data_IF_765261976981
#
_entry.id   IF_765261976981
#
_cell.length_a   1.000
_cell.length_b   1.000
_cell.length_c   1.000
_cell.angle_alpha   90.00
_cell.angle_beta   90.00
_cell.angle_gamma   90.00
#
_symmetry.space_group_name_H-M   'P 1'
#
loop_
_entity.id
_entity.type
_entity.pdbx_description
1 polymer ?
#
# COMPACT_ATOMS: atom_id res chain seq x y z
N UNK A 1 -3.97 40.59 -60.74
CA UNK A 1 -4.04 39.60 -59.88
C UNK A 1 -2.63 39.72 -58.93
N UNK A 2 -3.48 39.74 -58.03
CA UNK A 2 -2.72 39.99 -56.50
C UNK A 2 -2.58 39.01 -55.81
N UNK A 3 -1.78 38.62 -55.58
CA UNK A 3 -0.91 37.18 -54.27
C UNK A 3 -2.07 37.33 -52.96
N UNK A 4 -2.07 36.84 -52.54
CA UNK A 4 -3.12 36.74 -51.13
C UNK A 4 -1.14 36.01 -50.38
N UNK A 5 -0.88 36.88 -49.19
CA UNK A 5 0.00 36.22 -48.36
C UNK A 5 -0.80 36.21 -47.07
N UNK A 6 -0.79 35.10 -46.60
CA UNK A 6 -1.31 34.58 -45.21
C UNK A 6 -0.22 34.66 -44.34
N UNK A 7 -0.70 35.63 -43.08
CA UNK A 7 0.49 35.38 -41.82
C UNK A 7 0.13 34.13 -41.04
N UNK A 8 0.64 33.30 -40.39
CA UNK A 8 0.16 32.52 -39.94
C UNK A 8 1.24 33.10 -38.46
N UNK A 9 0.04 33.15 -37.50
CA UNK A 9 0.27 33.70 -36.44
C UNK A 9 0.78 32.22 -35.20
N UNK A 10 1.81 32.18 -35.33
CA UNK A 10 2.08 30.95 -34.42
C UNK A 10 2.35 31.41 -32.51
N UNK A 11 0.91 31.56 -31.55
CA UNK A 11 0.71 31.56 -30.65
C UNK A 11 1.88 30.46 -29.61
N UNK A 12 3.10 30.55 -29.24
CA UNK A 12 3.88 29.58 -28.25
C UNK A 12 3.24 30.34 -27.10
N UNK A 13 2.47 28.99 -26.70
CA UNK A 13 2.19 29.25 -25.11
C UNK A 13 3.38 28.40 -24.46
N UNK A 14 4.07 29.40 -23.69
CA UNK A 14 4.89 28.05 -22.93
C UNK A 14 4.32 28.57 -21.58
N UNK A 15 3.90 27.06 -21.30
CA UNK A 15 3.36 26.15 -20.10
C UNK A 15 4.45 26.10 -19.35
N UNK A 16 4.28 26.98 -18.31
CA UNK A 16 5.67 26.63 -17.27
C UNK A 16 4.97 25.89 -16.41
N UNK A 17 5.55 24.52 -16.47
CA UNK A 17 5.70 23.42 -15.53
C UNK A 17 6.36 23.98 -14.24
N UNK A 18 5.77 24.09 -13.45
CA UNK A 18 5.71 24.88 -12.11
C UNK A 18 5.92 23.48 -11.71
N UNK A 19 7.08 22.88 -11.19
CA UNK A 19 7.37 21.66 -10.19
C UNK A 19 7.23 22.06 -8.89
N UNK A 20 5.62 21.11 -8.48
CA UNK A 20 5.20 21.43 -7.12
C UNK A 20 5.98 20.72 -6.59
N UNK A 21 6.87 21.61 -5.08
CA UNK A 21 8.00 21.22 -4.42
C UNK A 21 6.73 20.26 -3.18
N UNK A 22 6.95 19.24 -3.63
CA UNK A 22 5.89 18.30 -2.39
C UNK A 22 6.50 18.23 -1.01
N UNK A 23 5.99 19.00 -0.13
CA UNK A 23 6.64 19.08 1.52
C UNK A 23 7.10 17.23 1.87
N UNK A 24 8.04 17.96 2.60
CA UNK A 24 8.97 16.46 3.21
C UNK A 24 7.73 15.72 4.20
N UNK A 25 7.72 14.97 4.35
CA UNK A 25 7.31 13.72 5.13
C UNK A 25 7.66 13.33 6.39
N UNK A 26 7.67 13.55 7.35
CA UNK A 26 8.17 13.34 8.28
C UNK A 26 7.74 11.68 8.76
N UNK A 27 8.67 10.30 9.12
CA UNK A 27 8.16 9.48 9.48
C UNK A 27 8.22 9.61 11.02
N UNK A 28 6.98 8.57 11.40
CA UNK A 28 6.20 8.45 12.88
C UNK A 28 6.01 7.37 12.72
N UNK A 29 5.21 7.15 14.24
CA UNK A 29 4.64 5.99 14.74
C UNK A 29 2.71 5.76 13.80
N UNK A 30 2.41 6.57 12.86
CA UNK A 30 1.31 7.05 12.34
C UNK A 30 0.25 6.51 13.63
N UNK A 31 -0.01 7.04 14.27
CA UNK A 31 -0.65 7.03 15.73
C UNK A 31 -2.50 7.10 14.95
N UNK A 32 -2.50 7.85 13.72
CA UNK A 32 -4.15 8.14 13.72
C UNK A 32 -4.03 6.99 12.80
N UNK A 33 -3.57 5.53 12.17
CA UNK A 33 -3.91 5.04 11.56
C UNK A 33 -4.86 3.90 11.77
N UNK A 34 -5.45 3.34 10.99
CA UNK A 34 -6.64 1.93 11.04
C UNK A 34 -5.67 1.52 10.84
N UNK A 35 -5.29 0.63 12.00
CA UNK A 35 -3.92 -0.57 11.88
C UNK A 35 -4.67 -1.82 12.54
N UNK A 36 -5.96 -1.96 12.85
CA UNK A 36 -6.21 -3.47 13.40
C UNK A 36 -5.57 -4.96 12.43
N UNK A 37 -4.68 -5.54 13.45
CA UNK A 37 -4.52 -6.62 13.19
C UNK A 37 -5.53 -7.77 13.51
N UNK A 38 -6.63 -7.55 13.92
CA UNK A 38 -7.67 -8.62 13.62
C UNK A 38 -7.15 -9.99 14.85
N UNK A 39 -6.35 -9.71 16.14
CA UNK A 39 -5.69 -10.63 16.31
C UNK A 39 -6.58 -11.59 17.50
N UNK A 40 -7.20 -12.30 17.24
CA UNK A 40 -7.87 -13.20 18.34
C UNK A 40 -9.55 -13.47 17.73
N UNK A 41 -9.56 -12.34 16.45
CA UNK A 41 -11.45 -12.11 16.22
C UNK A 41 -11.53 -12.27 14.82
N UNK A 42 -10.43 -13.06 14.24
CA UNK A 42 -10.69 -13.34 12.61
C UNK A 42 -12.03 -14.27 12.45
N UNK A 43 -12.55 -15.44 13.25
CA UNK A 43 -13.68 -15.82 12.98
C UNK A 43 -14.92 -15.04 13.10
N UNK A 44 -14.65 -14.11 14.07
CA UNK A 44 -15.98 -13.18 14.25
C UNK A 44 -16.13 -12.07 13.32
N UNK A 45 -14.94 -11.51 12.88
CA UNK A 45 -14.87 -10.73 11.70
C UNK A 45 -15.06 -11.28 10.22
N UNK A 46 -15.01 -12.59 9.78
CA UNK A 46 -15.60 -13.54 9.32
C UNK A 46 -16.56 -13.51 8.53
N UNK A 47 -17.60 -13.34 10.06
CA UNK A 47 -18.81 -13.48 10.13
C UNK A 47 -19.34 -11.91 9.47
N UNK A 48 -19.23 -10.71 9.82
CA UNK A 48 -19.42 -9.27 10.01
C UNK A 48 -18.99 -8.73 8.77
N UNK A 49 -17.78 -9.93 7.88
CA UNK A 49 -17.07 -8.94 6.67
C UNK A 49 -17.93 -9.21 5.52
N UNK A 50 -18.98 -9.45 5.55
CA UNK A 50 -20.07 -10.04 4.32
C UNK A 50 -21.41 -8.95 4.87
N UNK A 51 -21.35 -8.69 5.29
CA UNK A 51 -22.22 -6.83 5.96
C UNK A 51 -21.54 -6.08 5.63
N UNK A 52 -20.41 -5.98 6.19
CA UNK A 52 -19.62 -4.52 5.67
C UNK A 52 -19.27 -4.83 4.07
N UNK A 53 -19.11 -5.91 3.50
CA UNK A 53 -19.03 -5.71 2.35
C UNK A 53 -20.32 -5.08 1.50
N UNK A 54 -21.09 -5.60 1.51
CA UNK A 54 -22.31 -5.88 0.96
C UNK A 54 -22.63 -3.62 1.23
N UNK A 55 -22.63 -3.68 2.34
CA UNK A 55 -22.36 -2.00 2.81
C UNK A 55 -22.05 -0.98 1.91
N UNK A 56 -20.41 -1.77 1.73
CA UNK A 56 -19.15 -1.11 1.15
C UNK A 56 -19.75 -1.06 -0.14
N UNK A 57 -19.91 -1.87 -1.10
CA UNK A 57 -20.01 -2.19 -2.47
C UNK A 57 -21.63 -0.87 -2.92
N UNK A 58 -22.52 -1.33 -1.71
CA UNK A 58 -23.71 -0.34 -1.53
C UNK A 58 -23.33 1.09 -1.92
N UNK A 59 -22.79 1.80 -0.84
CA UNK A 59 -22.08 3.01 -0.74
C UNK A 59 -21.60 3.46 -1.88
N UNK A 60 -20.54 2.66 -2.78
CA UNK A 60 -20.32 2.79 -3.57
C UNK A 60 -19.03 4.08 -3.58
N UNK A 61 -18.56 4.47 -2.16
CA UNK A 61 -17.70 5.19 -1.45
C UNK A 61 -16.31 5.22 -2.98
N UNK A 62 -16.25 6.62 -3.60
CA UNK A 62 -14.86 6.22 -4.60
C UNK A 62 -15.11 5.41 -5.96
N UNK A 63 -16.26 4.97 -6.34
CA UNK A 63 -16.50 3.90 -7.10
C UNK A 63 -16.23 2.75 -6.66
N UNK A 64 -16.19 2.30 -5.34
CA UNK A 64 -15.28 1.10 -4.64
C UNK A 64 -16.38 0.12 -5.32
N UNK A 65 -17.20 0.22 -4.90
CA UNK A 65 -18.59 -0.76 -5.18
C UNK A 65 -18.41 -1.11 -6.74
N UNK A 66 -18.46 -0.55 -7.57
CA UNK A 66 -18.47 -0.72 -9.15
C UNK A 66 -17.67 -1.66 -9.23
N UNK A 67 -15.84 -1.21 -8.98
CA UNK A 67 -15.00 -1.88 -9.34
C UNK A 67 -14.38 -3.03 -8.37
N UNK A 68 -15.54 -3.19 -7.14
CA UNK A 68 -15.72 -4.57 -6.53
C UNK A 68 -16.09 -5.69 -7.46
N UNK A 69 -17.57 -4.79 -7.92
CA UNK A 69 -17.85 -5.51 -8.54
C UNK A 69 -17.58 -6.66 -10.08
N UNK A 70 -16.45 -5.53 -10.36
CA UNK A 70 -15.70 -5.25 -11.87
C UNK A 70 -14.70 -7.29 -12.02
N UNK A 71 -14.13 -6.34 -10.78
CA UNK A 71 -13.06 -7.60 -10.25
C UNK A 71 -13.68 -8.91 -9.82
N UNK A 72 -14.85 -8.78 -9.07
CA UNK A 72 -15.45 -10.04 -8.87
C UNK A 72 -15.77 -10.81 -9.64
N UNK A 73 -16.88 -10.41 -11.01
CA UNK A 73 -17.16 -11.06 -11.65
C UNK A 73 -15.89 -11.36 -12.88
N UNK A 74 -14.83 -10.57 -12.97
CA UNK A 74 -13.71 -11.19 -13.66
C UNK A 74 -12.56 -11.98 -13.23
N UNK A 75 -13.00 -12.69 -11.71
CA UNK A 75 -12.31 -13.88 -11.48
C UNK A 75 -12.87 -15.05 -11.49
N UNK A 76 -12.17 -15.46 -11.84
CA UNK A 76 -12.59 -17.29 -12.14
C UNK A 76 -12.45 -17.58 -10.67
N UNK A 77 -13.32 -18.51 -10.39
CA UNK A 77 -13.39 -19.21 -9.18
C UNK A 77 -12.06 -19.86 -8.85
N UNK A 78 -11.71 -20.92 -10.20
CA UNK A 78 -10.79 -21.68 -9.72
C UNK A 78 -9.10 -20.70 -9.69
N UNK A 79 -9.04 -19.43 -9.07
CA UNK A 79 -7.83 -18.64 -8.78
C UNK A 79 -7.73 -18.68 -7.10
N UNK A 80 -9.48 -19.24 -6.47
CA UNK A 80 -9.45 -19.65 -5.33
C UNK A 80 -8.53 -21.06 -5.19
N UNK A 81 -7.17 -21.26 -5.01
CA UNK A 81 -6.56 -22.69 -4.70
C UNK A 81 -7.04 -23.26 -3.81
N UNK A 82 -7.59 -22.54 -2.91
CA UNK A 82 -8.37 -23.28 -1.59
C UNK A 82 -7.27 -22.70 -0.46
N UNK A 83 -6.24 -21.92 -0.45
CA UNK A 83 -5.71 -20.70 0.16
C UNK A 83 -6.67 -19.61 0.36
N UNK A 84 -7.06 -18.77 -0.35
CA UNK A 84 -7.74 -17.73 -0.34
C UNK A 84 -8.94 -17.45 -1.05
N UNK A 85 -9.89 -17.02 -0.26
CA UNK A 85 -11.49 -16.71 -0.86
C UNK A 85 -11.22 -15.94 -2.57
N UNK A 86 -12.53 -15.86 -2.79
CA UNK A 86 -12.86 -14.76 -4.28
C UNK A 86 -12.41 -13.73 -3.62
N UNK A 87 -13.13 -12.97 -2.69
CA UNK A 87 -13.07 -11.84 -1.50
C UNK A 87 -11.40 -11.38 -1.57
N UNK A 88 -10.74 -12.00 -0.74
CA UNK A 88 -9.19 -12.00 -0.35
C UNK A 88 -8.60 -11.71 -1.87
N UNK A 89 -8.76 -12.55 -2.85
CA UNK A 89 -8.23 -12.23 -4.09
C UNK A 89 -8.36 -10.85 -4.77
N UNK A 90 -9.76 -10.65 -4.49
CA UNK A 90 -10.46 -9.33 -5.12
C UNK A 90 -10.15 -8.40 -4.42
N UNK A 91 -10.11 -8.03 -3.03
CA UNK A 91 -8.91 -7.17 -2.10
C UNK A 91 -7.87 -7.26 -2.15
N UNK A 92 -6.59 -8.11 -2.91
CA UNK A 92 -5.61 -7.90 -3.62
C UNK A 92 -5.53 -7.10 -4.79
N UNK A 93 -6.31 -7.75 -5.81
CA UNK A 93 -6.57 -7.17 -7.65
C UNK A 93 -6.76 -5.42 -7.32
N UNK A 94 -7.91 -5.10 -6.93
CA UNK A 94 -7.91 -3.99 -6.34
C UNK A 94 -6.91 -2.80 -5.77
N UNK A 95 -6.76 -3.36 -4.46
CA UNK A 95 -5.17 -2.89 -4.31
C UNK A 95 -4.24 -2.76 -4.91
N UNK A 96 -3.81 -4.01 -5.37
CA UNK A 96 -2.34 -3.64 -6.14
C UNK A 96 -2.35 -3.16 -7.61
N UNK A 97 -3.92 -2.76 -8.59
CA UNK A 97 -4.22 -1.80 -9.81
C UNK A 97 -4.00 -0.16 -8.62
N UNK A 98 -4.80 0.31 -9.76
CA UNK A 98 -4.99 1.88 -9.26
C UNK A 98 -5.39 2.40 -8.02
N UNK A 99 -6.10 1.42 -7.59
CA UNK A 99 -7.02 1.79 -6.30
C UNK A 99 -6.04 1.79 -4.76
N UNK A 100 -4.91 1.86 -4.32
CA UNK A 100 -4.56 1.37 -3.73
C UNK A 100 -4.23 3.08 -2.80
N UNK A 101 -4.79 3.77 -3.65
CA UNK A 101 -4.53 5.19 -2.82
C UNK A 101 -5.86 5.42 -2.12
N UNK A 102 -6.96 5.13 -2.50
CA UNK A 102 -8.21 5.02 -1.95
C UNK A 102 -8.45 4.61 -0.45
N UNK A 103 -8.19 3.23 -0.27
CA UNK A 103 -7.72 2.77 0.90
C UNK A 103 -6.58 3.36 1.22
N UNK A 104 -5.59 3.34 0.98
CA UNK A 104 -4.68 4.04 2.11
C UNK A 104 -4.83 5.31 2.41
N UNK A 105 -5.54 6.32 1.61
CA UNK A 105 -5.61 7.74 1.91
C UNK A 105 -6.40 7.37 3.22
N UNK A 106 -7.66 6.78 3.54
CA UNK A 106 -8.89 6.53 4.14
C UNK A 106 -7.87 5.84 5.50
N UNK A 107 -7.49 4.74 5.67
CA UNK A 107 -6.45 3.89 6.33
C UNK A 107 -5.52 5.28 7.17
N UNK A 108 -5.17 5.72 6.46
CA UNK A 108 -4.09 6.53 6.98
C UNK A 108 -4.51 7.75 8.33
N UNK A 109 -5.22 7.53 8.44
CA UNK A 109 -6.02 9.25 9.30
C UNK A 109 -7.45 8.62 9.48
N UNK A 110 -7.42 7.12 9.64
CA UNK A 110 -9.03 6.51 10.14
C UNK A 110 -9.19 6.67 11.30
N UNK A 111 -8.48 6.59 12.18
CA UNK A 111 -8.23 5.26 13.78
C UNK A 111 -9.94 6.11 14.68
N UNK A 112 -10.16 6.98 14.38
CA UNK A 112 -11.19 8.11 15.24
C UNK A 112 -12.41 7.46 14.41
N UNK A 113 -12.56 7.31 12.60
CA UNK A 113 -13.89 7.25 12.32
C UNK A 113 -14.16 5.64 12.13
N UNK A 114 -12.88 4.80 12.49
CA UNK A 114 -13.03 3.31 12.60
C UNK A 114 -14.05 3.28 14.32
N UNK A 115 -13.21 4.07 14.90
CA UNK A 115 -13.69 3.50 16.83
C UNK A 115 -15.38 4.31 16.17
N UNK A 116 -15.40 5.15 15.99
CA UNK A 116 -16.69 6.05 15.56
C UNK A 116 -18.27 5.54 14.91
N UNK A 117 -17.23 3.91 14.51
CA UNK A 117 -18.41 2.73 13.13
C UNK A 117 -18.45 3.88 11.91
N UNK A 118 -17.94 4.82 11.41
CA UNK A 118 -17.76 6.00 10.04
C UNK A 118 -16.82 5.51 9.56
N UNK A 119 -15.97 4.70 9.82
CA UNK A 119 -14.94 4.30 8.51
C UNK A 119 -15.54 3.68 7.11
N UNK A 120 -14.89 3.71 6.13
CA UNK A 120 -15.57 3.69 4.31
C UNK A 120 -15.43 2.33 4.40
N UNK A 121 -14.28 1.54 4.88
CA UNK A 121 -13.70 0.36 4.02
C UNK A 121 -12.92 -1.16 4.82
N UNK A 122 -14.01 -0.97 6.02
CA UNK A 122 -13.87 -2.13 6.95
C UNK A 122 -13.72 -3.48 6.43
N UNK A 123 -14.77 -4.06 5.48
CA UNK A 123 -14.34 -5.21 4.81
C UNK A 123 -13.09 -5.17 3.89
N UNK A 124 -12.77 -3.99 3.27
CA UNK A 124 -11.43 -4.00 2.45
C UNK A 124 -10.23 -4.41 3.35
N UNK A 125 -10.46 -3.55 4.05
CA UNK A 125 -9.35 -3.48 5.11
C UNK A 125 -8.91 -4.54 5.83
N UNK A 126 -10.11 -5.66 6.05
CA UNK A 126 -9.79 -7.08 6.95
C UNK A 126 -9.64 -8.26 6.34
N UNK A 127 -10.37 -8.12 4.87
CA UNK A 127 -10.01 -8.76 3.55
C UNK A 127 -8.44 -8.86 3.23
N UNK A 128 -7.80 -7.53 2.95
CA UNK A 128 -6.36 -7.20 2.65
C UNK A 128 -5.41 -7.50 3.67
N UNK A 129 -5.60 -7.67 4.90
CA UNK A 129 -4.95 -8.12 6.27
C UNK A 129 -5.02 -9.30 6.25
N UNK A 130 -6.26 -10.03 6.14
CA UNK A 130 -6.38 -11.73 6.09
C UNK A 130 -5.45 -11.72 5.33
N UNK A 131 -5.35 -11.89 3.88
CA UNK A 131 -4.95 -12.37 2.96
C UNK A 131 -3.28 -12.34 3.38
N UNK A 132 -2.77 -11.50 3.51
CA UNK A 132 -1.57 -11.02 3.87
C UNK A 132 -0.84 -12.32 5.14
N UNK A 133 -1.56 -12.13 6.20
CA UNK A 133 -1.56 -12.94 7.26
C UNK A 133 -1.95 -14.62 6.93
N UNK A 134 -2.94 -15.06 6.02
CA UNK A 134 -2.90 -16.32 5.55
C UNK A 134 -1.68 -16.85 4.39
N UNK A 135 -0.90 -15.94 3.61
CA UNK A 135 -0.16 -16.08 2.45
C UNK A 135 1.21 -15.75 3.59
N UNK A 136 1.34 -15.34 4.99
CA UNK A 136 2.71 -15.30 5.29
C UNK A 136 2.78 -16.46 5.96
N UNK A 137 1.54 -16.95 7.03
CA UNK A 137 1.45 -18.60 8.19
C UNK A 137 1.75 -19.56 7.13
N UNK A 138 1.33 -19.32 5.87
CA UNK A 138 1.37 -20.31 4.43
C UNK A 138 2.53 -20.45 4.00
N UNK A 139 3.44 -19.36 3.68
CA UNK A 139 4.64 -19.75 2.97
C UNK A 139 5.85 -19.17 3.91
N UNK A 140 5.75 -18.34 4.87
CA UNK A 140 7.32 -18.40 6.10
C UNK A 140 6.57 -18.16 7.07
N UNK A 141 6.00 -19.11 8.31
CA UNK A 141 5.12 -18.79 9.57
C UNK A 141 5.99 -18.44 10.55
N UNK A 142 7.67 -18.60 10.30
CA UNK A 142 8.73 -18.54 11.24
C UNK A 142 9.30 -17.68 11.00
N UNK A 143 9.58 -16.97 9.72
CA UNK A 143 10.41 -16.11 8.80
C UNK A 143 10.29 -14.91 8.27
N UNK A 144 11.30 -13.70 8.21
CA UNK A 144 11.10 -12.89 8.10
C UNK A 144 11.58 -12.81 7.02
N UNK A 145 11.08 -11.70 5.99
CA UNK A 145 11.21 -11.97 4.40
C UNK A 145 12.77 -10.92 4.22
N UNK A 146 13.66 -11.42 3.74
CA UNK A 146 15.18 -10.82 4.42
C UNK A 146 14.88 -9.06 3.95
N UNK A 147 15.02 -9.12 2.70
CA UNK A 147 14.65 -7.81 2.50
C UNK A 147 13.39 -7.43 0.86
N UNK A 148 12.46 -6.23 1.34
CA UNK A 148 11.82 -5.94 0.12
C UNK A 148 12.18 -4.38 -0.18
N UNK A 149 11.79 -3.97 -1.32
CA UNK A 149 12.43 -2.98 -1.92
C UNK A 149 11.12 -1.63 -2.41
N UNK A 150 10.73 -0.67 -1.42
CA UNK A 150 10.26 -0.10 -2.38
C UNK A 150 10.85 1.70 -2.57
N UNK A 151 10.65 2.12 -3.46
CA UNK A 151 10.76 3.60 -3.86
C UNK A 151 10.03 4.58 -4.53
N UNK A 152 9.85 5.95 -4.17
CA UNK A 152 9.19 6.90 -3.95
C UNK A 152 9.84 8.11 -4.58
N UNK A 153 8.80 8.93 -5.39
CA UNK A 153 8.84 10.44 -5.58
C UNK A 153 8.62 11.36 -4.37
N UNK A 154 9.00 10.85 -3.10
CA UNK A 154 8.72 11.42 -1.85
C UNK A 154 9.77 11.58 -1.05
N UNK A 155 9.89 12.95 -0.98
CA UNK A 155 10.77 13.26 0.29
C UNK A 155 10.60 12.71 2.25
N UNK A 156 10.90 11.74 2.76
CA UNK A 156 10.81 11.59 3.67
C UNK A 156 12.08 11.89 4.26
N UNK A 157 11.76 12.29 5.26
CA UNK A 157 12.52 12.04 6.81
C UNK A 157 12.51 11.76 8.30
N UNK A 158 13.51 10.86 8.52
CA UNK A 158 13.38 10.26 9.40
C UNK A 158 15.19 9.81 10.28
N UNK A 159 14.93 9.28 10.95
CA UNK A 159 16.95 9.20 12.51
C UNK A 159 17.17 8.00 12.32
N UNK A 160 18.13 7.50 12.47
CA UNK A 160 19.31 6.25 12.98
C UNK A 160 18.50 5.93 14.14
N UNK A 161 17.68 4.84 14.58
CA UNK A 161 17.54 4.05 15.63
C UNK A 161 16.18 4.81 15.98
N UNK A 162 15.67 5.41 15.18
CA UNK A 162 13.86 6.04 15.16
C UNK A 162 13.12 4.59 15.06
N UNK A 163 11.76 4.15 15.85
CA UNK A 163 10.66 3.62 15.66
C UNK A 163 9.59 4.33 14.55
N UNK A 164 9.60 3.68 13.57
CA UNK A 164 8.56 4.15 12.72
C UNK A 164 7.39 3.02 12.69
N UNK A 165 6.30 3.60 11.62
CA UNK A 165 4.96 2.90 11.30
C UNK A 165 4.64 3.15 10.14
N UNK A 166 4.66 2.78 8.76
CA UNK A 166 4.14 4.00 7.39
C UNK A 166 2.43 3.85 7.69
N UNK A 167 1.29 3.21 8.72
CA UNK A 167 0.09 3.56 9.04
C UNK A 167 -0.81 3.44 7.95
N UNK A 168 0.05 2.20 7.15
CA UNK A 168 -1.27 1.91 5.69
C UNK A 168 -0.59 1.02 5.05
N UNK A 169 -1.28 0.32 4.35
CA UNK A 169 -0.75 -1.11 3.40
C UNK A 169 0.17 -0.60 2.95
N UNK A 170 1.58 -0.93 2.55
CA UNK A 170 2.46 -0.78 1.81
C UNK A 170 3.07 -1.96 0.93
N UNK A 171 3.10 -1.27 -0.37
CA UNK A 171 3.38 -1.92 -1.78
C UNK A 171 4.56 -1.90 -1.38
N UNK A 172 5.57 -3.01 -1.56
CA UNK A 172 7.01 -3.11 -1.92
C UNK A 172 7.02 -4.48 -3.31
N UNK A 173 8.45 -4.75 -3.37
CA UNK A 173 9.00 -5.26 -4.08
C UNK A 173 10.20 -6.23 -3.94
N UNK A 174 10.37 -7.70 -3.80
CA UNK A 174 11.45 -8.78 -4.15
C UNK A 174 12.45 -7.76 -5.02
N UNK A 175 12.31 -6.84 -6.26
CA UNK A 175 12.84 -6.48 -7.26
C UNK A 175 13.46 -5.20 -6.30
N UNK A 176 14.79 -4.87 -6.32
CA UNK A 176 15.21 -3.59 -6.28
C UNK A 176 14.92 -2.46 -7.59
N UNK A 177 15.15 -2.98 -8.47
CA UNK A 177 15.16 -2.80 -10.10
C UNK A 177 13.99 -2.23 -10.27
N UNK A 178 12.30 -2.77 -10.30
CA UNK A 178 11.10 -2.88 -10.41
C UNK A 178 10.16 -1.86 -8.78
N UNK A 179 10.97 -1.82 -8.12
CA UNK A 179 10.70 -0.71 -6.86
C UNK A 179 11.46 0.67 -7.43
N UNK A 180 12.56 0.69 -8.18
CA UNK A 180 13.01 1.92 -8.79
C UNK A 180 11.76 2.81 -9.27
N UNK A 181 11.14 2.15 -10.33
CA UNK A 181 10.19 2.54 -11.15
C UNK A 181 9.55 3.57 -10.54
N UNK A 182 9.11 2.89 -9.21
CA UNK A 182 8.17 3.94 -8.65
C UNK A 182 8.36 5.13 -7.91
N UNK A 183 9.91 5.54 -8.32
CA UNK A 183 10.45 6.95 -7.96
C UNK A 183 12.10 6.59 -6.78
N UNK A 184 12.96 7.15 -7.09
CA UNK A 184 14.23 7.26 -6.35
C UNK A 184 14.67 8.35 -5.65
N UNK A 185 13.85 9.46 -5.08
CA UNK A 185 14.03 10.50 -4.55
C UNK A 185 14.16 10.05 -2.77
N UNK A 186 13.48 8.85 -2.35
CA UNK A 186 13.47 8.11 -0.75
C UNK A 186 13.34 6.79 -1.45
N UNK A 187 14.50 5.64 -1.00
CA UNK A 187 13.93 4.56 -0.96
C UNK A 187 14.10 4.05 0.12
N UNK A 188 13.30 2.18 -0.05
CA UNK A 188 13.19 1.60 1.81
C UNK A 188 13.64 0.63 1.19
N UNK A 189 14.46 -0.46 1.59
CA UNK A 189 15.35 -1.83 2.37
C UNK A 189 14.51 -2.27 3.38
N UNK A 190 13.41 -3.19 3.38
CA UNK A 190 12.69 -3.62 4.31
C UNK A 190 12.95 -5.03 4.71
N UNK A 191 13.32 -5.33 5.70
CA UNK A 191 13.36 -6.97 6.51
C UNK A 191 12.22 -6.57 7.33
N UNK A 192 10.51 -7.38 6.21
CA UNK A 192 9.86 -7.42 6.82
C UNK A 192 9.34 -8.83 7.65
N UNK A 193 8.88 -9.01 8.13
CA UNK A 193 7.93 -10.13 9.34
C UNK A 193 6.62 -10.65 9.12
N UNK A 194 5.54 -9.72 8.90
CA UNK A 194 4.45 -9.29 8.50
C UNK A 194 3.64 -9.32 6.96
N UNK A 195 4.44 -8.80 6.07
CA UNK A 195 4.47 -8.89 4.95
C UNK A 195 4.55 -10.24 4.22
N UNK A 196 3.52 -10.31 2.91
CA UNK A 196 3.66 -11.74 2.21
C UNK A 196 3.62 -11.46 0.90
N UNK A 197 4.22 -11.97 -0.17
CA UNK A 197 3.83 -12.12 -1.49
C UNK A 197 2.79 -12.17 -2.03
N UNK A 198 2.18 -11.24 -2.91
CA UNK A 198 0.69 -11.59 -3.39
C UNK A 198 0.53 -11.27 -4.95
N UNK A 199 2.25 -11.55 -5.42
CA UNK A 199 2.32 -11.82 -6.77
C UNK A 199 1.49 -12.44 -7.64
N UNK A 200 0.95 -13.95 -6.87
CA UNK A 200 0.36 -14.87 -7.83
C UNK A 200 -0.88 -14.51 -7.96
N UNK A 201 -1.83 -13.54 -7.06
CA UNK A 201 -3.34 -12.56 -7.21
C UNK A 201 -3.37 -11.43 -7.68
N UNK A 202 -2.19 -10.92 -7.81
CA UNK A 202 -2.80 -9.18 -8.58
C UNK A 202 -2.76 -9.16 -9.96
N UNK A 203 -3.58 -8.37 -10.59
CA UNK A 203 -3.70 -8.28 -11.82
C UNK A 203 -2.28 -8.25 -12.65
N UNK A 204 -1.34 -7.73 -12.25
CA UNK A 204 -0.13 -7.61 -12.57
C UNK A 204 1.06 -8.18 -12.89
N UNK A 205 0.74 -9.49 -12.39
CA UNK A 205 1.48 -11.26 -12.34
C UNK A 205 2.41 -10.66 -11.48
N UNK A 206 3.42 -11.28 -12.08
CA UNK A 206 5.16 -11.13 -12.10
C UNK A 206 5.54 -9.97 -12.09
N UNK A 207 4.48 -8.83 -12.62
CA UNK A 207 5.64 -7.79 -13.10
C UNK A 207 6.51 -6.71 -12.09
N UNK A 208 5.65 -7.01 -10.87
CA UNK A 208 6.19 -5.85 -9.50
C UNK A 208 6.66 -6.44 -9.05
N UNK A 209 6.42 -7.96 -8.83
CA UNK A 209 6.84 -9.12 -7.77
C UNK A 209 6.27 -8.75 -6.07
N UNK A 210 5.46 -8.31 -6.10
CA UNK A 210 4.94 -7.62 -5.12
C UNK A 210 4.41 -8.25 -4.06
N UNK A 211 4.88 -7.53 -3.08
CA UNK A 211 5.07 -8.06 -1.52
C UNK A 211 4.48 -6.66 -0.51
N UNK A 212 3.18 -6.71 -0.16
CA UNK A 212 2.50 -6.27 0.78
C UNK A 212 2.62 -6.57 2.29
N UNK A 213 3.07 -5.10 2.94
CA UNK A 213 3.43 -5.21 4.24
C UNK A 213 1.96 -4.40 4.86
N UNK A 214 1.60 -5.39 5.99
CA UNK A 214 0.34 -5.05 6.73
C UNK A 214 0.40 -3.60 7.64
N UNK A 215 -0.63 -2.45 7.40
CA UNK A 215 -0.42 -1.46 8.54
C UNK A 215 -0.16 -1.31 9.90
N UNK A 216 -0.17 -2.22 10.67
CA UNK A 216 0.44 -2.53 12.14
C UNK A 216 1.70 -3.15 12.45
N UNK A 217 2.88 -3.54 11.13
CA UNK A 217 4.33 -3.82 11.21
C UNK A 217 5.23 -2.35 11.77
N UNK A 218 6.01 -2.64 12.89
CA UNK A 218 6.53 -1.14 13.01
C UNK A 218 8.18 -1.58 12.77
N UNK A 219 8.60 -0.71 12.30
CA UNK A 219 9.89 -0.52 11.72
C UNK A 219 11.12 -0.16 12.39
N UNK A 220 12.32 0.01 12.78
CA UNK A 220 13.36 0.01 13.61
C UNK A 220 14.26 0.83 12.31
N UNK A 221 14.60 2.12 12.11
CA UNK A 221 15.65 2.91 11.34
C UNK A 221 16.75 2.41 11.14
N UNK A 222 17.79 1.33 10.83
CA UNK A 222 18.72 0.91 10.87
C UNK A 222 20.19 1.59 10.30
N UNK A 223 19.66 2.26 9.15
CA UNK A 223 20.99 2.69 8.35
C UNK A 223 20.24 3.75 7.88
N UNK A 224 20.47 5.03 7.81
CA UNK A 224 20.44 6.70 6.23
C UNK A 224 21.33 6.39 5.72
N UNK A 225 21.24 6.42 4.48
CA UNK A 225 22.69 6.44 3.48
C UNK A 225 21.63 7.36 2.50
N UNK A 226 22.88 8.63 2.29
CA UNK A 226 22.63 9.67 1.63
C UNK A 226 23.70 9.92 0.06
N UNK A 227 23.30 9.84 -1.09
CA UNK A 227 23.85 9.92 -2.04
C UNK A 227 25.08 10.81 -2.28
N UNK A 228 24.70 12.05 -1.41
CA UNK A 228 25.58 13.19 -1.16
C UNK A 228 27.59 12.09 -0.60
N UNK A 229 26.80 11.54 0.53
CA UNK A 229 27.69 10.46 0.89
C UNK A 229 28.18 9.51 0.85
N UNK A 230 27.32 9.11 -0.24
CA UNK A 230 27.50 7.42 -0.83
C UNK A 230 27.18 7.45 -1.50
N UNK A 231 28.74 6.99 -2.67
CA UNK A 231 28.56 6.92 -4.29
C UNK A 231 27.39 5.62 -4.27
N UNK A 232 27.03 5.74 -5.97
CA UNK A 232 26.49 5.00 -6.42
C UNK A 232 24.79 4.18 -5.54
N UNK A 233 24.39 4.94 -4.69
CA UNK A 233 23.39 4.54 -3.99
C UNK A 233 22.34 4.89 -5.04
N UNK A 234 21.23 3.34 -4.81
CA UNK A 234 19.99 3.73 -5.81
C UNK A 234 19.31 4.49 -5.85
N UNK A 235 19.23 5.18 -4.56
CA UNK A 235 18.40 6.77 -4.24
C UNK A 235 19.05 7.64 -3.95
N UNK A 236 18.42 8.78 -4.10
CA UNK A 236 19.00 10.24 -3.08
C UNK A 236 19.00 9.81 -1.91
N UNK A 237 18.34 9.25 -1.27
CA UNK A 237 18.29 8.86 0.54
C UNK A 237 18.04 7.49 -0.15
N UNK A 238 18.51 6.41 1.26
CA UNK A 238 18.47 4.91 1.04
C UNK A 238 17.99 4.86 2.70
N UNK A 239 16.42 4.33 3.24
CA UNK A 239 16.41 4.41 4.14
C UNK A 239 16.50 2.71 4.74
N UNK A 240 17.50 1.85 5.45
CA UNK A 240 17.63 0.84 5.80
C UNK A 240 16.43 0.21 7.18
N UNK A 241 15.10 -0.31 6.57
CA UNK A 241 14.39 -0.84 7.85
C UNK A 241 13.94 -2.24 8.45
N UNK A 242 14.24 -2.55 9.54
CA UNK A 242 14.13 -3.75 10.36
C UNK A 242 12.96 -3.60 11.26
N UNK A 243 12.73 -4.91 10.89
CA UNK A 243 10.71 -5.26 11.87
C UNK A 243 11.32 -5.64 13.26
N UNK A 244 10.74 -4.71 13.84
CA UNK A 244 10.96 -4.36 15.28
C UNK A 244 9.82 -4.80 16.32
N UNK A 245 8.53 -4.88 15.79
CA UNK A 245 7.49 -6.01 16.67
C UNK A 245 6.12 -5.52 15.21
N UNK A 246 5.12 -5.96 15.75
CA UNK A 246 3.83 -5.21 15.61
C UNK A 246 3.37 -4.31 16.60
N UNK A 247 2.72 -3.38 16.37
CA UNK A 247 2.08 -2.63 17.28
C UNK A 247 0.84 -1.99 16.91
N UNK A 248 -0.54 -2.69 17.57
CA UNK A 248 -1.72 -2.08 16.68
C UNK A 248 -2.60 -1.33 17.91
N UNK A 249 -2.74 0.12 17.57
CA UNK A 249 -3.79 0.50 18.86
C UNK A 249 -5.39 0.59 18.28
N UNK A 250 -5.67 -0.61 17.58
CA UNK A 250 -6.64 -1.10 17.10
C UNK A 250 -6.94 -2.36 17.80
N UNK A 251 -7.76 -3.15 18.09
CA UNK A 251 -7.44 -4.72 18.17
C UNK A 251 -9.15 -4.98 18.06
N UNK A 252 -9.64 -5.63 16.99
CA UNK A 252 -11.26 -6.23 16.92
C UNK A 252 -12.13 -5.43 17.58
N UNK A 253 -12.00 -3.99 16.67
CA UNK A 253 -12.94 -2.99 17.64
C UNK A 253 -14.66 -3.16 16.96
N UNK A 254 -14.35 -4.54 16.34
CA UNK A 254 -15.98 -3.60 15.52
C UNK A 254 -16.74 -5.31 15.68
N UNK A 255 -15.81 -6.44 16.57
CA UNK A 255 -16.79 -7.23 16.70
C UNK A 255 -17.15 -7.65 18.21
#
# INVERSE_FOLDING_TARGET
>A
MVKFVVWAVFSLTFSMVSGMVRPDTVLDMALSSVDDAYKGCVPAMLTKVKVYLKDEITANTDDFGTRWTDHYDATDNKESDGELTVEHIVAIKLYSGIFYKTLNDAVRVGKDKYKAKTFEFYAWHFLLSDAIRILKEKNNPNECLKTVYRGTKRVYKGQLKQEIRFGKFLSTSTSQTLAAEFGTENCFEIETCYGASVEKYTSMGSLEAEVLIPPYEKFKIEEVKNRNTVKDLWCKVVFKLKSATYLSDLNCALV
#
